data_IF_678983455415
#
_entry.id   IF_678983455415
#
_cell.length_a   1.000
_cell.length_b   1.000
_cell.length_c   1.000
_cell.angle_alpha   90.00
_cell.angle_beta   90.00
_cell.angle_gamma   90.00
#
_symmetry.space_group_name_H-M   'P 1'
#
loop_
_entity.id
_entity.type
_entity.pdbx_description
1 polymer ?
#
# COMPACT_ATOMS: atom_id res chain seq x y z
N UNK A 1 -11.51 -10.96 10.71
CA UNK A 1 -11.12 -10.20 11.09
C UNK A 1 -10.15 -10.15 11.58
N UNK A 2 -9.18 -10.97 12.70
CA UNK A 2 -8.21 -10.76 13.91
C UNK A 2 -7.03 -10.43 12.81
N UNK A 3 -6.82 -11.39 11.78
CA UNK A 3 -5.64 -11.24 10.94
C UNK A 3 -5.51 -9.60 10.25
N UNK A 4 -6.72 -9.26 9.87
CA UNK A 4 -6.84 -7.89 9.56
C UNK A 4 -6.10 -6.50 10.57
N UNK A 5 -6.45 -6.73 11.64
CA UNK A 5 -6.54 -5.79 12.74
C UNK A 5 -4.52 -6.24 13.23
N UNK A 6 -4.26 -7.60 13.17
CA UNK A 6 -2.40 -8.13 13.15
C UNK A 6 -1.95 -6.87 12.52
N UNK A 7 -2.76 -6.97 10.73
CA UNK A 7 -1.92 -6.26 9.91
C UNK A 7 -1.88 -5.03 10.28
N UNK A 8 -3.02 -4.17 10.44
CA UNK A 8 -3.27 -2.65 10.84
C UNK A 8 -2.17 -2.24 11.84
N UNK A 9 -2.05 -3.11 12.69
CA UNK A 9 -1.21 -2.71 13.89
C UNK A 9 0.42 -3.11 13.87
N UNK A 10 0.97 -4.01 13.32
CA UNK A 10 2.28 -4.07 12.78
C UNK A 10 3.26 -2.62 12.81
N UNK A 11 2.86 -1.63 12.53
CA UNK A 11 3.14 -0.39 12.36
C UNK A 11 2.72 0.76 13.44
N UNK A 12 1.49 0.51 13.81
CA UNK A 12 0.64 1.42 15.12
C UNK A 12 1.17 0.94 15.98
N UNK A 13 0.92 -0.43 16.31
CA UNK A 13 1.26 -0.38 17.69
C UNK A 13 3.20 -0.32 18.66
N UNK A 14 2.79 0.56 19.86
CA UNK A 14 3.80 0.66 19.87
C UNK A 14 5.05 -0.10 20.49
N UNK A 15 4.23 -1.56 21.14
CA UNK A 15 5.10 -2.48 21.70
C UNK A 15 4.70 -3.73 20.74
N UNK A 16 5.14 -4.10 19.12
CA UNK A 16 4.15 -4.47 18.77
C UNK A 16 5.81 -5.46 18.44
N UNK A 17 5.96 -7.04 18.80
CA UNK A 17 6.98 -7.86 18.46
C UNK A 17 8.27 -7.71 16.95
N UNK A 18 7.53 -6.83 15.77
CA UNK A 18 8.32 -6.50 14.45
C UNK A 18 9.17 -5.92 14.79
N UNK A 19 9.06 -4.58 15.53
CA UNK A 19 9.59 -3.70 15.73
C UNK A 19 10.94 -3.63 16.61
N UNK A 20 11.96 -3.79 15.33
CA UNK A 20 13.55 -3.74 15.65
C UNK A 20 14.17 -2.21 16.32
N UNK A 21 13.74 -1.75 14.78
CA UNK A 21 14.65 -0.35 15.34
C UNK A 21 13.92 0.93 14.53
N UNK A 22 13.59 1.81 15.09
CA UNK A 22 12.73 2.66 15.05
C UNK A 22 13.08 4.23 15.43
N UNK A 23 12.44 5.37 14.39
CA UNK A 23 12.56 6.68 15.08
C UNK A 23 11.23 6.95 15.85
N UNK A 24 11.56 7.47 17.09
CA UNK A 24 10.76 7.70 18.19
C UNK A 24 10.62 8.79 18.41
N UNK A 25 11.79 9.84 17.62
CA UNK A 25 11.95 11.27 18.17
C UNK A 25 11.13 12.37 16.89
N UNK A 26 9.66 12.02 17.26
CA UNK A 26 8.67 12.46 16.08
C UNK A 26 8.02 14.17 16.70
N UNK A 27 8.70 15.06 15.92
CA UNK A 27 8.04 16.34 16.25
C UNK A 27 6.89 16.63 15.62
N UNK A 28 5.59 16.55 16.36
CA UNK A 28 4.50 16.54 16.55
C UNK A 28 3.63 17.82 16.60
N UNK A 29 4.73 18.86 16.19
CA UNK A 29 4.20 20.38 16.72
C UNK A 29 4.77 21.16 15.86
N UNK A 30 5.87 20.83 15.00
CA UNK A 30 6.64 21.24 13.79
C UNK A 30 6.65 20.87 12.25
N UNK A 31 6.58 19.50 12.49
CA UNK A 31 6.71 18.69 11.52
C UNK A 31 5.61 18.06 10.54
N UNK A 32 4.37 17.88 11.31
CA UNK A 32 3.06 17.11 11.06
C UNK A 32 3.86 15.66 10.51
N UNK A 33 3.10 14.73 10.47
CA UNK A 33 3.58 13.19 10.05
C UNK A 33 2.47 12.54 9.14
N UNK A 34 3.44 11.38 8.79
CA UNK A 34 3.01 10.74 7.84
C UNK A 34 1.30 10.43 8.00
N UNK A 35 0.93 10.16 9.31
CA UNK A 35 -0.41 10.03 9.72
C UNK A 35 -1.32 10.84 9.01
N UNK A 36 -0.75 12.45 9.48
CA UNK A 36 -1.76 13.86 8.39
C UNK A 36 -1.84 13.79 7.28
N UNK A 37 -0.87 13.20 7.11
CA UNK A 37 -0.75 13.12 5.13
C UNK A 37 -1.50 12.17 4.51
N UNK A 38 -1.57 11.17 5.57
CA UNK A 38 -3.02 10.16 4.62
C UNK A 38 -4.02 9.78 5.35
N UNK A 39 -4.27 10.49 6.46
CA UNK A 39 -5.52 10.41 7.84
C UNK A 39 -6.98 10.89 6.73
N UNK A 40 -7.80 10.28 7.03
CA UNK A 40 -9.07 10.83 6.45
C UNK A 40 -9.67 11.76 7.10
N UNK A 41 -10.67 13.16 6.83
CA UNK A 41 -11.57 13.77 8.16
C UNK A 41 -12.37 13.29 8.34
N UNK A 42 -12.66 13.34 9.66
CA UNK A 42 -13.83 12.78 9.89
C UNK A 42 -15.32 13.45 9.57
N UNK A 43 -16.16 12.66 8.61
CA UNK A 43 -17.24 13.14 8.21
C UNK A 43 -17.87 13.46 8.87
N UNK A 44 -19.24 14.17 8.56
CA UNK A 44 -20.27 14.71 9.01
C UNK A 44 -20.73 13.68 9.49
N UNK A 45 -21.55 13.62 10.36
CA UNK A 45 -22.81 12.82 10.98
C UNK A 45 -22.27 11.93 11.95
N UNK A 46 -20.46 12.02 12.28
CA UNK A 46 -19.76 11.23 13.74
C UNK A 46 -20.12 11.96 14.57
N UNK A 47 -19.83 11.60 15.74
CA UNK A 47 -19.67 12.33 17.02
C UNK A 47 -18.44 12.56 17.30
N UNK A 48 -18.22 13.17 18.47
CA UNK A 48 -17.03 13.06 19.10
C UNK A 48 -15.90 13.73 18.99
N UNK A 49 -15.58 14.33 17.53
CA UNK A 49 -14.55 15.06 17.38
C UNK A 49 -14.42 15.84 15.79
N UNK A 50 -14.04 17.15 15.67
CA UNK A 50 -14.06 18.56 15.04
C UNK A 50 -13.15 17.69 13.99
N UNK A 51 -13.94 18.04 12.60
CA UNK A 51 -13.00 17.87 11.40
C UNK A 51 -12.13 19.10 11.32
N UNK A 52 -10.93 18.89 11.55
CA UNK A 52 -9.94 20.52 11.26
C UNK A 52 -9.05 19.64 9.89
N UNK A 53 -8.77 20.12 8.71
CA UNK A 53 -8.60 20.07 7.52
C UNK A 53 -6.62 20.37 8.05
N UNK A 54 -6.32 21.29 8.67
CA UNK A 54 -4.94 21.48 9.01
C UNK A 54 -4.67 19.93 10.24
N UNK A 55 -4.98 18.72 10.04
CA UNK A 55 -4.53 17.69 10.92
C UNK A 55 -5.20 16.41 10.03
N UNK A 56 -5.82 16.47 8.96
CA UNK A 56 -5.93 15.58 7.91
C UNK A 56 -5.29 16.22 6.21
N UNK A 57 -4.26 16.07 6.02
CA UNK A 57 -3.78 16.87 4.82
C UNK A 57 -4.29 16.26 3.91
N UNK A 58 -4.01 14.82 3.82
CA UNK A 58 -4.53 13.81 2.97
C UNK A 58 -3.97 14.38 1.35
N UNK A 59 -2.84 14.47 1.51
CA UNK A 59 -1.74 14.77 0.36
C UNK A 59 -1.09 13.19 0.01
N UNK A 60 -1.23 12.27 0.60
CA UNK A 60 -0.49 11.14 0.68
C UNK A 60 -1.35 10.12 0.02
N UNK A 61 -1.75 9.92 -1.29
CA UNK A 61 -2.81 8.82 -1.52
C UNK A 61 -2.07 7.59 -2.78
N UNK A 62 -2.76 6.55 -2.35
CA UNK A 62 -1.72 5.05 -2.73
C UNK A 62 -1.78 5.37 -4.39
N UNK A 63 -1.15 4.78 -5.10
CA UNK A 63 -1.19 4.59 -6.62
C UNK A 63 -2.04 3.48 -6.78
N UNK A 64 -2.42 4.24 -8.17
CA UNK A 64 -2.93 3.18 -8.89
C UNK A 64 -2.55 1.33 -8.88
N UNK A 65 -1.32 2.09 -9.61
CA UNK A 65 -0.59 0.47 -9.38
C UNK A 65 0.03 -0.02 -7.97
N UNK A 66 -0.32 0.27 -7.22
CA UNK A 66 0.14 0.11 -6.05
C UNK A 66 -1.42 -0.48 -5.50
N UNK A 67 -2.64 -0.49 -5.71
CA UNK A 67 -3.66 -1.24 -5.73
C UNK A 67 -3.64 -2.93 -6.61
N UNK A 68 -3.47 -2.72 -7.76
CA UNK A 68 -3.05 -3.96 -8.01
C UNK A 68 -1.64 -4.64 -8.07
N UNK A 69 -0.88 -4.15 -7.14
CA UNK A 69 0.63 -5.04 -6.68
C UNK A 69 -0.25 -5.72 -5.14
N UNK A 70 -0.95 -5.36 -4.72
CA UNK A 70 -1.72 -6.70 -3.49
C UNK A 70 -1.91 -7.83 -4.17
N UNK A 71 -1.66 -8.98 -3.37
CA UNK A 71 -2.16 -10.36 -3.79
C UNK A 71 -3.99 -10.93 -4.34
N UNK A 72 -4.31 -11.71 -4.53
CA UNK A 72 -5.47 -11.86 -4.34
C UNK A 72 -5.31 -12.97 -3.08
N UNK A 73 -6.57 -13.16 -2.43
CA UNK A 73 -7.22 -13.92 -1.30
C UNK A 73 -6.23 -15.83 -1.49
N UNK A 74 -5.83 -15.98 -2.58
CA UNK A 74 -4.94 -17.01 -2.97
C UNK A 74 -3.46 -16.12 -2.97
N UNK A 75 -3.28 -15.50 -2.37
CA UNK A 75 -1.36 -14.98 -2.44
C UNK A 75 -1.02 -15.05 -3.32
N UNK A 76 -1.52 -14.49 -4.86
CA UNK A 76 -0.60 -15.06 -5.84
C UNK A 76 -1.20 -13.22 -6.52
N UNK A 77 -0.01 -12.61 -7.44
CA UNK A 77 -0.43 -11.78 -8.16
C UNK A 77 -2.08 -11.54 -8.95
N UNK A 78 -2.36 -10.98 -9.44
CA UNK A 78 -3.37 -10.69 -10.21
C UNK A 78 -3.85 -10.51 -11.27
N UNK A 79 -2.18 -10.71 -12.34
CA UNK A 79 -2.12 -11.51 -13.54
C UNK A 79 -1.76 -12.96 -13.30
N UNK A 80 -1.41 -13.56 -12.26
CA UNK A 80 -0.85 -14.73 -11.87
C UNK A 80 -1.79 -15.54 -11.80
N UNK A 81 -2.81 -15.29 -10.99
CA UNK A 81 -3.99 -16.11 -10.42
C UNK A 81 -5.10 -16.24 -11.75
N UNK A 82 -5.28 -17.54 -11.73
CA UNK A 82 -6.35 -18.23 -13.15
C UNK A 82 -7.73 -17.82 -12.39
N UNK A 83 -7.76 -17.54 -10.97
CA UNK A 83 -9.10 -17.29 -10.54
C UNK A 83 -9.58 -16.17 -10.79
N UNK A 84 -8.72 -14.97 -10.86
CA UNK A 84 -8.79 -13.78 -10.79
C UNK A 84 -9.05 -13.49 -12.18
N UNK A 85 -10.48 -12.77 -13.08
CA UNK A 85 -10.44 -12.61 -14.04
C UNK A 85 -9.77 -10.74 -14.51
N UNK A 86 -8.47 -10.23 -14.70
CA UNK A 86 -7.97 -9.50 -14.54
C UNK A 86 -8.83 -8.38 -15.88
N UNK A 87 -9.48 -8.85 -16.74
CA UNK A 87 -9.71 -8.55 -18.32
C UNK A 87 -11.44 -7.31 -17.26
N UNK A 88 -11.37 -7.68 -16.15
CA UNK A 88 -13.12 -7.50 -15.79
C UNK A 88 -13.27 -6.63 -14.83
N UNK A 89 -11.36 -6.06 -14.34
CA UNK A 89 -10.88 -5.75 -12.60
C UNK A 89 -11.53 -4.46 -12.76
N UNK A 90 -11.97 -3.86 -13.38
CA UNK A 90 -12.45 -2.06 -13.21
C UNK A 90 -14.05 -2.61 -13.47
N UNK A 91 -14.41 -3.72 -14.26
CA UNK A 91 -16.02 -3.66 -14.37
C UNK A 91 -16.62 -3.19 -12.95
N UNK A 92 -18.13 -2.78 -12.74
CA UNK A 92 -18.60 -2.03 -11.29
C UNK A 92 -19.58 -3.70 -11.02
N UNK A 93 -19.18 -3.49 -9.54
CA UNK A 93 -19.62 -4.78 -8.47
C UNK A 93 -19.91 -4.33 -7.35
N UNK A 94 -21.00 -4.90 -7.08
CA UNK A 94 -22.24 -4.35 -5.83
C UNK A 94 -22.34 -5.15 -5.26
N UNK A 95 -21.68 -4.91 -3.93
CA UNK A 95 -21.42 -5.60 -2.65
C UNK A 95 -22.77 -6.71 -2.27
N UNK A 96 -22.36 -7.95 -1.70
CA UNK A 96 -23.68 -8.56 -1.14
C UNK A 96 -24.23 -7.54 0.05
N UNK A 97 -25.46 -7.82 0.22
CA UNK A 97 -26.36 -7.24 1.02
C UNK A 97 -25.34 -7.99 2.25
N UNK A 98 -26.28 -7.45 4.00
CA UNK A 98 -26.01 -7.98 4.89
C UNK A 98 -26.89 -9.58 4.99
N UNK A 99 -27.95 -9.66 4.79
CA UNK A 99 -28.61 -11.06 4.53
C UNK A 99 -28.00 -11.60 3.31
N UNK A 100 -27.09 -11.52 2.58
CA UNK A 100 -26.57 -12.23 1.69
C UNK A 100 -25.26 -13.55 2.44
N UNK A 101 -25.54 -14.65 2.11
CA UNK A 101 -24.75 -16.16 2.47
C UNK A 101 -23.26 -15.49 2.41
N UNK A 102 -22.91 -14.47 1.19
CA UNK A 102 -21.63 -14.53 1.03
C UNK A 102 -20.98 -13.20 1.82
N UNK A 103 -21.73 -12.48 2.24
CA UNK A 103 -20.99 -10.96 3.06
C UNK A 103 -20.18 -11.35 4.28
N UNK A 104 -20.32 -12.44 4.98
CA UNK A 104 -20.09 -12.59 6.14
C UNK A 104 -18.48 -12.58 5.76
N UNK A 105 -17.86 -13.12 4.54
CA UNK A 105 -16.21 -12.91 4.39
C UNK A 105 -16.00 -12.16 4.10
N UNK A 106 -16.56 -10.64 3.75
CA UNK A 106 -16.24 -9.76 3.03
C UNK A 106 -16.78 -8.43 4.38
N UNK A 107 -17.12 -9.08 5.60
CA UNK A 107 -17.88 -8.15 6.78
C UNK A 107 -16.72 -7.38 7.13
N UNK A 108 -17.02 -5.79 7.81
CA UNK A 108 -16.24 -5.24 8.17
C UNK A 108 -14.65 -5.10 7.34
N UNK A 109 -14.79 -5.27 6.49
CA UNK A 109 -13.51 -4.95 5.20
C UNK A 109 -14.38 -4.30 4.15
N UNK A 110 -15.56 -4.35 3.84
CA UNK A 110 -16.22 -3.78 2.70
C UNK A 110 -17.80 -3.48 2.99
N UNK A 111 -18.58 -2.63 2.83
CA UNK A 111 -19.73 -2.16 2.65
C UNK A 111 -21.40 -2.79 2.60
N UNK A 112 -22.05 -3.13 2.95
CA UNK A 112 -22.56 -3.83 2.06
C UNK A 112 -24.06 -3.63 1.21
N UNK A 113 -23.94 -3.84 -0.14
CA UNK A 113 -25.28 -3.26 -1.04
C UNK A 113 -24.51 -1.89 -1.61
N UNK A 114 -23.23 -2.18 -1.27
CA UNK A 114 -21.97 -0.67 -1.84
C UNK A 114 -21.81 -0.76 -3.33
N UNK A 115 -21.88 0.10 -4.33
CA UNK A 115 -21.26 0.22 -5.65
C UNK A 115 -19.23 0.21 -5.63
N UNK A 116 -18.33 -0.76 -6.21
CA UNK A 116 -17.50 -0.82 -5.98
C UNK A 116 -16.47 -1.71 -7.46
N UNK A 117 -15.48 -1.78 -7.14
CA UNK A 117 -15.16 -2.61 -8.59
C UNK A 117 -14.23 -4.00 -8.29
N UNK A 118 -14.31 -5.32 -9.56
CA UNK A 118 -13.75 -6.01 -8.93
C UNK A 118 -12.87 -6.44 -8.71
N UNK A 119 -11.42 -5.22 -9.17
CA UNK A 119 -9.98 -5.02 -8.43
C UNK A 119 -10.00 -4.65 -7.05
N UNK A 120 -11.20 -4.78 -6.22
CA UNK A 120 -11.30 -4.55 -4.70
C UNK A 120 -11.67 -5.74 -3.92
N UNK A 121 -12.08 -6.65 -4.43
CA UNK A 121 -12.97 -7.95 -4.26
C UNK A 121 -11.47 -9.32 -4.47
N UNK A 122 -12.15 -9.65 -3.28
CA UNK A 122 -11.51 -11.36 -3.68
C UNK A 122 -9.41 -10.69 -2.92
N UNK A 123 -9.29 -9.98 -2.61
CA UNK A 123 -7.97 -9.28 -2.58
C UNK A 123 -7.28 -9.89 -0.79
N UNK A 124 -5.97 -10.03 -0.54
CA UNK A 124 -5.33 -9.92 0.61
C UNK A 124 -5.73 -9.55 1.62
N UNK A 125 -5.66 -9.92 2.67
CA UNK A 125 -6.10 -9.00 4.46
C UNK A 125 -5.30 -7.39 4.09
N UNK A 126 -3.89 -7.40 3.71
CA UNK A 126 -3.34 -5.94 3.54
C UNK A 126 -3.55 -5.12 2.66
N UNK A 127 -4.29 -6.04 1.86
CA UNK A 127 -4.81 -5.17 0.77
C UNK A 127 -6.16 -3.61 1.81
N UNK A 128 -6.86 -4.80 2.55
CA UNK A 128 -7.83 -3.73 3.22
C UNK A 128 -7.72 -3.03 4.53
N UNK A 129 -6.19 -3.86 4.96
CA UNK A 129 -5.84 -3.02 6.35
C UNK A 129 -4.67 -2.01 5.77
N UNK A 130 -3.90 -1.73 4.71
CA UNK A 130 -3.30 -0.80 4.10
C UNK A 130 -4.22 0.08 2.91
N UNK A 131 -4.77 -0.11 2.41
CA UNK A 131 -5.89 1.05 1.66
C UNK A 131 -7.40 1.08 1.77
N UNK A 132 -7.22 2.48 1.91
CA UNK A 132 -8.88 2.91 1.88
C UNK A 132 -9.64 3.40 0.29
N UNK A 133 -10.46 2.06 -0.25
CA UNK A 133 -10.95 1.95 -0.97
C UNK A 133 -12.49 2.18 -1.47
N UNK A 134 -13.16 2.91 -2.87
CA UNK A 134 -14.73 3.19 -2.42
C UNK A 134 -15.65 1.74 -2.11
N UNK A 135 -16.27 1.94 -1.20
CA UNK A 135 -17.22 1.03 -0.89
C UNK A 135 -16.73 0.41 0.09
N UNK A 136 -15.31 0.21 0.68
CA UNK A 136 -14.76 0.11 2.21
C UNK A 136 -14.73 1.03 3.40
N UNK A 137 -14.45 -0.05 3.88
CA UNK A 137 -14.18 0.92 5.65
C UNK A 137 -12.64 1.33 5.49
N UNK A 138 -12.63 2.60 6.28
CA UNK A 138 -11.43 3.55 7.03
C UNK A 138 -11.38 3.04 8.52
N UNK A 139 -10.25 2.93 9.21
CA UNK A 139 -10.60 3.17 10.47
C UNK A 139 -9.60 4.28 11.00
N UNK A 140 -10.22 5.26 11.29
CA UNK A 140 -9.58 6.04 12.66
C UNK A 140 -10.72 6.66 13.19
N UNK A 141 -10.35 7.68 13.96
CA UNK A 141 -11.23 9.09 15.23
C UNK A 141 -12.05 7.96 15.76
N UNK A 142 -11.39 6.66 16.14
CA UNK A 142 -12.29 5.69 17.12
C UNK A 142 -13.33 5.14 16.44
N UNK A 143 -13.62 5.13 14.94
CA UNK A 143 -14.57 4.70 14.08
C UNK A 143 -14.37 3.88 12.88
N UNK A 144 -15.38 3.38 12.72
CA UNK A 144 -15.12 2.52 11.32
C UNK A 144 -16.18 3.36 10.36
N UNK A 145 -15.06 3.84 9.68
CA UNK A 145 -15.68 4.90 8.54
C UNK A 145 -16.05 4.37 7.15
N UNK A 146 -17.48 4.73 6.93
CA UNK A 146 -17.89 3.77 5.30
C UNK A 146 -17.34 4.94 4.23
N UNK A 147 -16.01 4.61 3.42
CA UNK A 147 -15.60 5.44 2.54
C UNK A 147 -15.47 4.92 1.01
N UNK A 148 -16.02 5.94 0.07
CA UNK A 148 -16.52 6.33 -1.06
C UNK A 148 -15.71 6.58 -1.98
N UNK A 149 -14.56 7.54 -1.71
CA UNK A 149 -13.75 8.37 -2.27
C UNK A 149 -13.88 9.14 -3.68
N UNK A 150 -15.48 9.31 -3.51
CA UNK A 150 -15.96 10.34 -4.50
C UNK A 150 -16.09 11.48 -4.37
N UNK A 151 -16.52 13.01 -5.09
CA UNK A 151 -16.57 13.79 -4.52
C UNK A 151 -18.05 14.17 -3.91
N UNK A 152 -17.16 14.63 -2.78
CA UNK A 152 -18.41 15.23 -1.87
C UNK A 152 -19.20 14.17 -1.15
N UNK A 153 -18.04 13.06 -1.11
CA UNK A 153 -18.68 11.82 0.13
C UNK A 153 -17.65 11.55 0.64
N UNK A 154 -17.41 10.35 1.92
CA UNK A 154 -16.93 10.27 3.01
C UNK A 154 -15.45 9.81 2.36
N UNK A 155 -14.45 10.55 2.61
CA UNK A 155 -12.63 10.42 2.10
C UNK A 155 -12.57 11.00 0.95
N UNK A 156 -13.51 11.30 0.31
CA UNK A 156 -13.47 11.91 -1.24
C UNK A 156 -12.88 13.41 -1.50
N UNK A 157 -12.46 14.16 -2.16
CA UNK A 157 -12.66 15.41 -2.39
C UNK A 157 -13.68 16.06 -2.38
N UNK A 158 -13.52 17.25 -1.40
CA UNK A 158 -14.69 18.29 -1.27
C UNK A 158 -14.27 19.34 -1.35
N UNK A 159 -14.00 20.24 -2.24
CA UNK A 159 -13.96 21.87 -2.16
C UNK A 159 -14.31 22.53 -1.65
N UNK A 160 -15.18 22.53 -0.78
CA UNK A 160 -16.21 23.58 0.56
C UNK A 160 -15.46 23.38 1.43
N UNK A 161 -14.97 21.91 1.40
CA UNK A 161 -13.78 21.58 2.87
C UNK A 161 -12.27 22.12 2.70
N UNK A 162 -11.88 21.67 1.79
CA UNK A 162 -10.34 21.85 1.20
C UNK A 162 -10.38 22.19 -0.54
N UNK A 163 -9.53 22.64 -0.40
CA UNK A 163 -9.13 23.01 -2.70
C UNK A 163 -8.26 21.91 -3.10
N UNK A 164 -7.08 22.03 -2.30
CA UNK A 164 -6.11 21.67 -2.01
C UNK A 164 -5.66 20.06 -1.83
N UNK A 165 -6.46 20.07 -0.86
CA UNK A 165 -5.95 19.38 0.15
C UNK A 165 -6.93 17.49 -0.01
N UNK A 166 -6.26 16.78 -0.51
CA UNK A 166 -7.59 15.63 -0.77
C UNK A 166 -6.35 14.54 -1.51
N UNK A 167 -7.22 13.10 -1.14
CA UNK A 167 -6.19 11.86 -2.01
C UNK A 167 -6.34 12.13 -3.75
N UNK A 168 -5.50 12.60 -4.06
CA UNK A 168 -5.64 13.20 -5.65
C UNK A 168 -5.49 11.60 -6.69
N UNK A 169 -5.47 10.43 -6.35
CA UNK A 169 -5.44 9.31 -6.83
C UNK A 169 -7.13 8.46 -6.95
N UNK A 170 -7.78 8.94 -5.58
CA UNK A 170 -8.96 8.30 -5.49
C UNK A 170 -8.76 6.89 -4.38
N UNK A 171 -7.51 6.95 -3.63
CA UNK A 171 -7.37 5.48 -3.13
C UNK A 171 -6.41 5.70 -1.54
N UNK A 172 -6.93 5.94 -0.73
CA UNK A 172 -6.48 6.15 0.55
C UNK A 172 -5.11 5.12 1.23
N UNK A 173 -4.73 5.76 1.84
CA UNK A 173 -3.65 4.80 2.52
C UNK A 173 -3.90 5.22 4.39
N UNK A 174 -4.22 3.71 4.76
CA UNK A 174 -4.86 3.48 5.83
C UNK A 174 -3.58 3.19 7.29
N UNK A 175 -2.68 2.52 6.69
CA UNK A 175 -1.54 1.81 7.19
C UNK A 175 -0.52 2.64 8.21
N UNK A 176 -0.66 4.31 7.67
CA UNK A 176 0.46 5.10 8.75
C UNK A 176 -0.53 5.73 9.46
N UNK A 177 -1.89 5.60 9.80
CA UNK A 177 -2.62 5.95 10.69
C UNK A 177 -3.31 5.35 11.85
N UNK A 178 -2.47 5.54 12.98
CA UNK A 178 -3.45 4.47 13.99
C UNK A 178 -4.80 5.10 14.36
N UNK A 179 -5.81 3.98 14.53
CA UNK A 179 -7.03 3.61 14.33
C UNK A 179 -7.54 4.86 15.96
N UNK A 180 -7.21 4.81 16.37
CA UNK A 180 -7.90 6.16 17.70
C UNK A 180 -7.08 7.32 17.41
N UNK A 181 -6.35 7.56 16.38
CA UNK A 181 -5.78 9.01 16.10
C UNK A 181 -7.01 9.53 15.12
N UNK A 182 -7.12 11.01 15.46
CA UNK A 182 -8.25 11.73 15.69
C UNK A 182 -7.63 13.06 15.09
N UNK A 183 -8.40 14.40 13.76
CA UNK A 183 -8.28 14.64 13.21
C UNK A 183 -8.31 16.35 13.53
N UNK A 184 -9.22 16.91 14.61
CA UNK A 184 -9.40 18.16 15.52
C UNK A 184 -8.40 18.90 15.93
N UNK A 185 -7.09 18.32 16.42
CA UNK A 185 -5.82 19.16 16.74
C UNK A 185 -4.36 18.28 16.70
N UNK A 186 -3.48 18.52 16.84
CA UNK A 186 -2.41 17.56 16.31
C UNK A 186 -2.13 17.03 17.60
N UNK A 187 -2.41 17.10 18.70
CA UNK A 187 -2.58 16.38 20.51
C UNK A 187 -3.46 15.32 20.45
N UNK A 188 -3.92 15.12 19.08
CA UNK A 188 -5.51 14.11 18.80
C UNK A 188 -4.62 12.90 17.79
N UNK A 189 -3.36 12.78 17.64
CA UNK A 189 -2.85 12.13 16.52
C UNK A 189 -2.45 11.50 17.60
N UNK A 190 -2.50 9.80 17.89
CA UNK A 190 -1.90 8.54 18.63
C UNK A 190 -0.19 8.56 18.16
N UNK A 191 0.86 9.03 18.74
CA UNK A 191 2.17 8.58 18.19
C UNK A 191 2.49 7.09 18.58
N UNK A 192 3.03 6.45 17.92
CA UNK A 192 4.06 5.61 17.42
C UNK A 192 5.02 5.31 17.06
N UNK A 193 6.24 4.85 17.07
CA UNK A 193 7.79 4.74 16.68
C UNK A 193 7.66 4.38 15.20
N UNK A 194 7.72 5.33 13.82
CA UNK A 194 8.05 4.99 12.73
C UNK A 194 9.21 3.77 12.28
N UNK A 195 8.71 2.61 11.85
CA UNK A 195 9.93 1.54 12.08
C UNK A 195 10.65 2.01 10.72
N UNK A 196 12.21 2.27 11.16
CA UNK A 196 13.30 1.66 10.29
C UNK A 196 13.28 0.84 9.79
N UNK A 197 13.59 -0.63 10.57
CA UNK A 197 13.66 -2.10 10.36
C UNK A 197 12.88 -2.72 11.39
N UNK A 198 12.07 -3.78 10.95
CA UNK A 198 11.69 -4.55 11.32
C UNK A 198 11.51 -5.38 10.79
N UNK A 199 11.41 -6.74 11.66
CA UNK A 199 11.19 -8.30 11.66
C UNK A 199 10.84 -8.95 9.88
N UNK A 200 9.84 -8.53 9.77
CA UNK A 200 9.23 -9.03 8.43
C UNK A 200 10.41 -8.73 7.24
N UNK A 201 10.79 -7.37 7.35
CA UNK A 201 12.10 -6.87 6.07
C UNK A 201 13.47 -8.06 6.40
N UNK A 202 13.76 -9.03 7.96
CA UNK A 202 14.75 -9.46 8.30
C UNK A 202 14.00 -10.84 7.44
N UNK A 203 13.66 -11.42 7.62
CA UNK A 203 12.85 -12.48 7.00
C UNK A 203 13.26 -12.42 5.58
N UNK A 204 12.57 -11.13 4.89
CA UNK A 204 12.20 -11.09 3.48
C UNK A 204 13.96 -10.98 2.69
N UNK A 205 14.66 -10.19 3.94
CA UNK A 205 16.42 -10.19 3.08
C UNK A 205 17.18 -11.20 3.80
N UNK A 206 15.97 -11.85 4.28
CA UNK A 206 17.09 -13.59 4.57
C UNK A 206 16.60 -14.37 2.98
N UNK A 207 15.21 -14.29 2.85
CA UNK A 207 15.17 -15.11 1.67
C UNK A 207 15.79 -14.45 0.86
N UNK A 208 15.80 -13.34 0.11
CA UNK A 208 16.25 -12.52 -0.90
C UNK A 208 18.11 -13.25 -0.88
N UNK A 209 18.67 -13.08 -0.32
CA UNK A 209 20.40 -13.49 0.41
C UNK A 209 20.47 -15.23 -0.20
N UNK A 210 19.43 -16.24 0.51
CA UNK A 210 19.40 -17.47 0.28
C UNK A 210 18.97 -17.85 -1.10
N UNK A 211 18.26 -17.00 -1.67
CA UNK A 211 17.77 -16.80 -3.21
C UNK A 211 19.22 -16.63 -4.29
N UNK A 212 19.66 -15.66 -3.67
CA UNK A 212 20.97 -15.11 -4.56
C UNK A 212 21.93 -16.24 -4.79
N UNK A 213 22.78 -16.82 -3.14
CA UNK A 213 23.76 -17.25 -3.11
C UNK A 213 23.72 -19.09 -3.35
N UNK A 214 22.62 -19.49 -3.62
CA UNK A 214 21.92 -20.76 -3.98
C UNK A 214 21.97 -20.87 -4.97
N UNK A 215 22.00 -22.72 -5.43
CA UNK A 215 22.07 -22.85 -6.86
C UNK A 215 20.81 -22.83 -7.52
N UNK A 216 20.04 -23.46 -6.60
CA UNK A 216 18.65 -22.99 -6.85
C UNK A 216 17.55 -22.81 -5.45
N UNK A 217 16.27 -22.05 -5.49
CA UNK A 217 15.51 -21.81 -4.89
C UNK A 217 15.31 -23.28 -3.63
N UNK A 218 15.20 -23.46 -2.86
CA UNK A 218 14.94 -24.53 -2.05
C UNK A 218 13.78 -24.19 -1.06
N UNK A 219 13.93 -24.79 -0.16
CA UNK A 219 12.76 -24.94 1.49
C UNK A 219 13.02 -23.91 2.38
N UNK A 220 14.19 -24.00 2.62
CA UNK A 220 15.38 -22.66 3.61
C UNK A 220 14.78 -21.33 2.62
N UNK A 221 14.92 -21.06 2.05
CA UNK A 221 14.41 -20.27 0.71
C UNK A 221 12.54 -19.40 0.74
N UNK A 222 11.83 -20.52 0.46
CA UNK A 222 10.47 -20.43 0.74
C UNK A 222 10.04 -20.38 2.29
N UNK A 223 10.74 -21.03 3.34
CA UNK A 223 10.07 -20.53 4.79
C UNK A 223 10.69 -19.25 5.56
N UNK A 224 11.84 -18.54 4.60
CA UNK A 224 11.91 -17.47 4.90
C UNK A 224 10.88 -16.52 4.42
N UNK A 225 10.33 -16.70 3.91
CA UNK A 225 9.30 -15.63 2.93
C UNK A 225 8.07 -16.61 3.61
N UNK A 226 7.74 -17.43 3.73
CA UNK A 226 6.64 -17.84 4.42
C UNK A 226 6.20 -17.41 5.73
N UNK A 227 7.30 -16.94 6.61
CA UNK A 227 7.01 -16.62 7.79
C UNK A 227 6.05 -15.41 7.43
N UNK A 228 6.49 -14.58 6.99
CA UNK A 228 5.61 -12.98 6.49
C UNK A 228 4.29 -13.67 5.71
N UNK A 229 4.28 -14.06 5.05
CA UNK A 229 2.91 -14.73 3.84
C UNK A 229 1.96 -15.34 5.15
N UNK A 230 2.19 -16.44 6.15
CA UNK A 230 1.50 -16.82 7.18
C UNK A 230 1.33 -15.85 8.36
N UNK A 231 1.84 -15.23 8.61
CA UNK A 231 1.09 -14.17 9.04
C UNK A 231 0.34 -12.83 8.66
N UNK A 232 0.65 -12.62 7.56
CA UNK A 232 -0.40 -12.03 6.54
C UNK A 232 -1.89 -12.62 5.90
N UNK A 233 -1.76 -14.07 6.55
CA UNK A 233 -3.04 -15.07 6.08
C UNK A 233 -2.80 -15.19 4.86
N UNK A 234 -2.00 -15.38 4.13
CA UNK A 234 -1.65 -16.00 2.31
C UNK A 234 -1.22 -17.37 2.68
N UNK A 235 -1.78 -18.36 1.09
CA UNK A 235 -0.91 -19.40 2.00
C UNK A 235 1.05 -19.63 1.37
N UNK A 236 1.17 -20.37 1.57
CA UNK A 236 2.65 -20.55 1.21
C UNK A 236 3.44 -20.27 -0.51
N UNK A 237 3.79 -19.99 -0.72
CA UNK A 237 4.76 -19.70 -2.02
C UNK A 237 4.88 -21.14 -2.73
N UNK A 238 5.41 -22.25 -2.04
CA UNK A 238 5.16 -23.74 -2.40
C UNK A 238 4.33 -24.17 -2.93
N UNK A 239 3.14 -23.88 -2.50
CA UNK A 239 1.76 -24.50 -2.50
C UNK A 239 0.88 -24.09 -3.57
N UNK A 240 1.12 -22.71 -3.52
CA UNK A 240 0.42 -21.45 -4.81
C UNK A 240 0.98 -21.74 -6.11
N UNK A 241 2.45 -21.53 -6.20
CA UNK A 241 3.18 -21.55 -6.97
C UNK A 241 3.06 -23.16 -8.17
N UNK A 242 2.93 -24.08 -7.22
CA UNK A 242 2.82 -25.50 -7.89
C UNK A 242 1.34 -26.04 -8.22
N UNK A 243 0.91 -25.01 -8.16
CA UNK A 243 -0.73 -25.64 -7.81
C UNK A 243 -1.50 -25.04 -9.74
N UNK A 244 -1.48 -26.13 -10.26
CA UNK A 244 -2.22 -25.81 -11.79
C UNK A 244 -3.19 -25.51 -12.19
N UNK A 245 -4.01 -25.10 -11.14
CA UNK A 245 -5.43 -24.61 -10.92
C UNK A 245 -5.57 -23.11 -10.24
N UNK A 246 -4.32 -22.99 -9.83
CA UNK A 246 -4.47 -21.41 -9.28
C UNK A 246 -3.07 -20.43 -10.43
N UNK A 247 -2.23 -21.11 -10.40
CA UNK A 247 -0.93 -19.70 -10.53
C UNK A 247 -1.37 -20.42 -12.18
N UNK A 248 -1.20 -18.71 -13.08
CA UNK A 248 -0.46 -18.78 -14.43
C UNK A 248 0.95 -19.77 -14.69
N UNK A 249 1.48 -19.34 -14.45
CA UNK A 249 3.15 -19.60 -14.37
C UNK A 249 3.56 -20.93 -13.52
N UNK A 250 3.35 -21.83 -13.81
CA UNK A 250 3.59 -23.06 -12.71
C UNK A 250 5.15 -23.20 -12.44
N UNK A 251 5.26 -23.45 -11.17
CA UNK A 251 6.48 -23.66 -10.65
C UNK A 251 7.78 -22.08 -10.46
N UNK A 252 7.23 -20.94 -10.83
CA UNK A 252 7.69 -19.67 -10.38
C UNK A 252 9.17 -19.80 -9.38
N UNK A 253 8.63 -20.24 -8.31
CA UNK A 253 9.09 -20.24 -7.21
C UNK A 253 10.50 -21.36 -7.12
N UNK A 254 10.75 -21.79 -8.11
CA UNK A 254 11.58 -23.17 -8.44
C UNK A 254 13.01 -22.28 -9.60
N UNK A 255 12.73 -21.40 -9.80
CA UNK A 255 13.66 -20.94 -10.34
C UNK A 255 13.98 -19.46 -9.72
N UNK A 256 15.62 -19.25 -9.80
CA UNK A 256 16.44 -17.92 -8.75
C UNK A 256 15.70 -16.77 -9.27
N UNK A 257 15.18 -16.78 -10.59
CA UNK A 257 14.57 -15.37 -11.23
C UNK A 257 13.26 -15.51 -11.35
N UNK A 258 12.84 -16.71 -11.17
CA UNK A 258 10.99 -16.16 -10.52
C UNK A 258 10.68 -15.84 -8.92
N UNK A 259 11.90 -16.65 -8.49
CA UNK A 259 12.00 -16.47 -7.05
C UNK A 259 11.92 -15.09 -6.43
N UNK A 260 13.25 -14.60 -6.87
CA UNK A 260 13.70 -13.49 -7.20
C UNK A 260 12.69 -12.34 -7.14
N UNK A 261 11.66 -12.15 -8.24
CA UNK A 261 10.32 -11.55 -8.42
C UNK A 261 9.35 -11.74 -7.60
N UNK A 262 9.34 -13.28 -7.08
CA UNK A 262 8.01 -13.26 -6.31
C UNK A 262 8.79 -12.62 -4.63
N UNK A 263 9.78 -12.74 -4.41
CA UNK A 263 10.17 -12.03 -2.99
C UNK A 263 10.25 -10.42 -2.97
N UNK A 264 10.37 -10.15 -4.67
CA UNK A 264 10.47 -8.62 -4.37
C UNK A 264 8.89 -7.74 -4.61
N UNK A 265 8.03 -8.50 -4.97
CA UNK A 265 6.38 -8.47 -5.02
C UNK A 265 6.11 -8.33 -3.47
N UNK A 266 7.09 -9.41 -2.58
CA UNK A 266 6.65 -9.65 -1.35
C UNK A 266 6.80 -8.42 -0.24
N UNK A 267 8.54 -8.13 -0.65
CA UNK A 267 8.82 -6.59 -0.24
C UNK A 267 7.97 -5.63 -0.34
N UNK A 268 7.69 -5.52 -1.59
CA UNK A 268 6.87 -4.50 -2.62
C UNK A 268 5.34 -3.89 -1.47
N UNK A 269 4.83 -5.54 -1.33
CA UNK A 269 3.59 -5.26 -0.33
C UNK A 269 3.44 -5.10 0.93
N UNK A 270 4.79 -6.35 1.65
CA UNK A 270 4.85 -6.20 3.27
C UNK A 270 5.30 -4.84 3.59
N UNK A 271 6.55 -4.13 2.86
CA UNK A 271 6.96 -2.94 3.25
C UNK A 271 6.27 -1.49 2.26
N UNK A 272 5.04 -1.85 2.06
CA UNK A 272 4.18 -0.54 1.42
C UNK A 272 4.13 0.77 2.45
N UNK A 273 4.47 1.91 1.90
CA UNK A 273 4.78 3.19 2.15
C UNK A 273 5.64 2.84 3.46
N UNK A 274 6.38 2.08 3.26
CA UNK A 274 8.03 2.31 4.67
C UNK A 274 8.94 2.30 3.83
N UNK A 275 9.06 3.00 2.72
CA UNK A 275 10.41 3.89 2.47
C UNK A 275 11.28 2.74 1.26
N UNK A 276 10.86 1.17 1.43
CA UNK A 276 11.68 0.11 0.69
C UNK A 276 11.89 -0.03 -1.05
N UNK A 277 10.81 0.44 -1.30
CA UNK A 277 9.98 0.17 -3.01
C UNK A 277 10.90 0.96 -4.06
N UNK A 278 11.12 2.67 -3.07
CA UNK A 278 12.37 2.99 -4.43
C UNK A 278 14.04 1.95 -4.13
N UNK A 279 14.38 1.87 -3.06
CA UNK A 279 15.67 1.59 -3.20
C UNK A 279 15.44 0.02 -3.70
N UNK A 280 14.53 -0.88 -3.05
CA UNK A 280 14.44 -1.77 -4.01
C UNK A 280 14.67 -2.42 -5.68
N UNK A 281 14.08 -0.92 -6.08
CA UNK A 281 14.12 -1.06 -7.57
C UNK A 281 15.64 -0.57 -7.77
N UNK A 282 16.07 0.36 -6.82
CA UNK A 282 17.22 0.96 -7.67
C UNK A 282 18.39 -0.13 -7.70
N UNK A 283 18.37 -1.00 -6.17
CA UNK A 283 19.70 -2.11 -6.36
C UNK A 283 19.46 -2.84 -6.94
N UNK A 284 18.23 -3.59 -7.47
CA UNK A 284 17.37 -4.58 -8.85
C UNK A 284 17.90 -4.17 -10.15
N UNK A 285 18.46 -2.89 -10.47
CA UNK A 285 18.60 -2.17 -11.62
C UNK A 285 17.07 -2.24 -12.66
N UNK A 286 15.75 -2.23 -11.90
CA UNK A 286 14.48 -1.99 -12.40
C UNK A 286 13.81 -0.34 -11.94
N UNK A 287 14.55 0.32 -11.69
CA UNK A 287 13.64 2.01 -11.26
C UNK A 287 13.67 2.39 -12.51
N UNK A 288 14.26 2.34 -13.49
CA UNK A 288 13.50 2.88 -14.91
C UNK A 288 12.65 2.31 -15.78
N UNK A 289 12.37 1.10 -15.64
CA UNK A 289 11.03 0.84 -15.93
C UNK A 289 9.74 0.92 -15.17
N UNK A 290 10.27 0.80 -14.08
CA UNK A 290 8.84 0.72 -12.55
C UNK A 290 8.42 2.63 -12.69
N UNK A 291 9.86 3.41 -12.54
CA UNK A 291 9.39 4.76 -12.09
C UNK A 291 9.38 5.83 -13.75
N UNK A 292 9.40 5.01 -14.74
CA UNK A 292 8.92 5.51 -15.78
C UNK A 292 7.75 6.07 -16.17
N UNK A 293 6.88 4.30 -15.36
CA UNK A 293 5.62 4.30 -15.89
C UNK A 293 4.89 5.58 -15.19
N UNK A 294 3.58 6.15 -15.77
CA UNK A 294 2.89 7.42 -15.38
C UNK A 294 2.39 6.83 -14.16
N UNK A 295 2.17 7.60 -13.18
CA UNK A 295 1.15 7.38 -11.61
C UNK A 295 -0.22 8.11 -12.14
N UNK A 296 -0.48 6.93 -12.20
CA UNK A 296 -2.23 6.80 -12.43
C UNK A 296 -3.64 6.79 -10.97
N UNK A 297 -4.17 6.94 -11.29
CA UNK A 297 -5.07 7.06 -10.08
C UNK A 297 -7.25 7.44 -11.11
N UNK A 298 -8.23 6.89 -9.93
CA UNK A 298 -9.17 7.60 -10.56
C UNK A 298 -9.48 8.82 -10.74
N UNK A 299 -10.71 9.23 -11.33
CA UNK A 299 -10.91 10.91 -11.67
C UNK A 299 -11.78 11.19 -10.00
N UNK A 300 -11.40 11.45 -9.33
CA UNK A 300 -11.39 12.34 -8.05
C UNK A 300 -12.83 13.30 -7.89
N UNK A 301 -12.91 13.27 -9.31
CA UNK A 301 -13.75 14.66 -9.12
C UNK A 301 -15.61 14.22 -10.02
N UNK A 302 -15.34 12.41 -9.99
CA UNK A 302 -16.31 11.78 -10.13
C UNK A 302 -17.39 11.98 -9.23
N UNK A 303 -18.72 11.60 -8.97
CA UNK A 303 -19.56 12.22 -8.27
C UNK A 303 -20.67 10.77 -8.18
N UNK A 304 -20.01 9.56 -9.02
CA UNK A 304 -20.93 8.67 -9.32
C UNK A 304 -20.22 7.50 -9.23
N UNK A 305 -20.30 5.98 -9.18
CA UNK A 305 -19.64 5.28 -9.68
C UNK A 305 -18.60 5.00 -10.86
N UNK A 306 -19.74 5.15 -12.28
CA UNK A 306 -19.31 5.31 -13.25
C UNK A 306 -18.79 6.37 -13.81
N UNK A 307 -18.41 7.92 -12.93
CA UNK A 307 -17.56 8.99 -13.49
C UNK A 307 -16.29 8.69 -12.66
N UNK A 308 -16.49 8.04 -11.45
CA UNK A 308 -15.25 7.94 -10.27
C UNK A 308 -14.04 6.76 -11.06
N UNK A 309 -14.72 5.77 -11.36
CA UNK A 309 -13.88 4.53 -11.96
C UNK A 309 -13.46 4.95 -13.17
N UNK A 310 -13.19 6.12 -13.63
CA UNK A 310 -12.40 6.70 -14.60
C UNK A 310 -10.99 6.35 -14.89
N UNK A 311 -10.02 5.54 -14.84
CA UNK A 311 -8.75 5.51 -14.59
C UNK A 311 -8.03 6.37 -15.53
N UNK A 312 -7.12 7.52 -14.92
CA UNK A 312 -6.76 8.70 -15.58
C UNK A 312 -4.77 8.51 -15.14
N UNK A 313 -4.27 9.52 -15.65
CA UNK A 313 -3.05 9.97 -15.87
C UNK A 313 -2.84 10.82 -14.80
N UNK A 314 -2.63 10.61 -13.13
CA UNK A 314 -2.34 11.98 -12.30
C UNK A 314 -0.90 12.60 -12.82
N UNK A 315 0.01 11.62 -12.91
CA UNK A 315 1.61 12.55 -12.98
C UNK A 315 2.15 11.84 -13.84
N UNK A 316 2.77 12.36 -14.79
CA UNK A 316 3.84 11.46 -15.57
C UNK A 316 4.97 11.54 -15.40
N UNK A 317 5.55 10.50 -15.64
CA UNK A 317 7.22 10.25 -14.92
C UNK A 317 8.03 9.65 -15.72
N UNK A 318 9.53 10.42 -15.45
CA UNK A 318 10.38 9.99 -16.53
C UNK A 318 11.62 9.66 -15.15
N UNK A 319 12.23 8.12 -15.65
CA UNK A 319 13.50 7.91 -15.01
C UNK A 319 14.16 7.09 -15.99
N UNK A 320 15.93 7.92 -15.99
CA UNK A 320 16.49 7.13 -16.94
C UNK A 320 17.99 6.67 -16.24
N UNK A 321 18.64 6.51 -17.06
CA UNK A 321 19.85 5.88 -16.57
C UNK A 321 20.84 6.72 -15.24
N UNK A 322 20.64 8.27 -15.49
CA UNK A 322 21.29 8.73 -14.74
C UNK A 322 20.52 9.67 -13.58
N UNK A 323 19.51 8.78 -13.64
CA UNK A 323 18.62 9.48 -11.95
C UNK A 323 18.81 7.89 -11.18
N UNK A 324 19.56 7.21 -11.75
CA UNK A 324 20.20 6.19 -10.11
C UNK A 324 21.44 6.56 -9.69
N UNK A 325 21.56 8.16 -9.27
CA UNK A 325 22.49 8.39 -8.82
C UNK A 325 22.28 9.89 -9.13
N UNK A 326 22.15 10.67 -7.43
CA UNK A 326 21.93 11.70 -7.33
C UNK A 326 22.89 12.73 -7.65
N UNK A 327 22.80 14.01 -8.54
CA UNK A 327 23.50 15.04 -8.59
C UNK A 327 24.53 15.15 -7.75
N UNK A 328 25.87 15.54 -7.83
CA UNK A 328 26.75 15.90 -6.75
C UNK A 328 26.32 17.26 -6.97
N UNK A 329 26.20 18.39 -6.06
CA UNK A 329 26.21 19.66 -5.77
C UNK A 329 26.78 20.43 -6.55
N UNK A 330 26.78 21.20 -7.40
CA UNK A 330 27.60 22.32 -8.31
C UNK A 330 28.88 22.64 -7.44
N UNK A 331 28.18 23.62 -6.57
CA UNK A 331 29.37 24.48 -5.48
C UNK A 331 30.15 23.34 -5.07
N UNK A 332 30.20 21.57 -4.54
CA UNK A 332 30.59 21.03 -4.14
C UNK A 332 31.62 20.84 -5.34
N UNK A 333 31.46 20.75 -6.92
CA UNK A 333 31.95 20.35 -7.46
C UNK A 333 33.17 21.01 -8.02
N UNK A 334 33.02 22.83 -7.39
CA UNK A 334 33.89 23.92 -8.38
C UNK A 334 34.73 23.86 -6.80
N UNK A 335 34.39 24.22 -5.79
CA UNK A 335 35.03 23.95 -4.88
C UNK A 335 36.46 22.74 -4.75
N UNK A 336 35.96 21.92 -4.97
CA UNK A 336 36.96 20.54 -4.93
C UNK A 336 36.85 19.98 -6.52
N UNK A 337 38.00 20.91 -7.10
CA UNK A 337 38.29 19.87 -8.64
C UNK A 337 38.82 18.68 -8.27
N UNK A 338 38.91 17.89 -7.54
CA UNK A 338 39.04 16.40 -7.63
C UNK A 338 37.72 15.30 -7.75
N UNK A 339 36.61 16.42 -7.49
CA UNK A 339 35.09 15.62 -7.88
C UNK A 339 34.54 15.45 -8.86
N UNK A 340 34.26 14.26 -9.38
CA UNK A 340 34.25 13.93 -10.63
C UNK A 340 32.33 13.67 -10.37
N UNK A 341 31.68 14.37 -11.70
CA UNK A 341 30.01 14.05 -11.48
C UNK A 341 30.02 12.50 -12.03
N UNK A 342 28.90 12.45 -11.07
CA UNK A 342 27.77 11.17 -11.11
C UNK A 342 27.64 11.17 -12.56
N UNK A 343 27.43 9.86 -13.67
CA UNK A 343 27.12 9.92 -15.05
C UNK A 343 26.09 10.48 -15.30
N UNK A 344 26.16 11.27 -16.52
CA UNK A 344 24.90 11.68 -17.11
C UNK A 344 24.65 13.16 -16.40
N UNK A 345 24.76 13.41 -15.51
CA UNK A 345 24.55 15.29 -14.51
C UNK A 345 25.66 15.88 -14.86
#
# INVERSE_FOLDING_TARGET
>A
MKTYYDSRMVIADPWNKELLWAYSNIDIYSQGELAHATNIRLPAGFEGDVNAAGFSWQWMAATYQMAERYYTSNGLPIQEDLTFNYNTRHDTYLTPGIEDPDYPQIAGLMQPNQPTINLYMNREMRFYANLGVTGGYFRSHFEIIPVYMMQGTNGGYNPSVNSTDFLCTGIGIQKLVHPESRSSAWQRQVKFPYPIIRMADLYLMKAEVLNEIKTQPDQEVWDAINLVRTRAGIPKVEDVWSNSQLARTINKHRTQSGMRDIILQERSIELAFEGAHYWDMIRHKRAHTEFSLPIQGWNYKGTAPSTFFILGVVQARRFTIRDYLWPIDLNEMNTNGKLTQNPGW
#
